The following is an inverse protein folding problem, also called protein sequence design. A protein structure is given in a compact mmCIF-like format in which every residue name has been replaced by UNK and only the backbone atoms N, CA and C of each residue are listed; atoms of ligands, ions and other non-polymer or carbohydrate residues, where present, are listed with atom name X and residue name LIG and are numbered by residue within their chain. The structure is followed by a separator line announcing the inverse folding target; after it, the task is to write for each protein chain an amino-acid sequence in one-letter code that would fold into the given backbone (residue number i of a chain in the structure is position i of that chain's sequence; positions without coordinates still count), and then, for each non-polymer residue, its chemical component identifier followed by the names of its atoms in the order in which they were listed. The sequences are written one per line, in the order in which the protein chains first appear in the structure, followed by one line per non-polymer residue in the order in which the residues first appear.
data_IF_331273798630
#
_entry.id   IF_331273798630
#
_cell.length_a   1.000
_cell.length_b   1.000
_cell.length_c   1.000
_cell.angle_alpha   90.00
_cell.angle_beta   90.00
_cell.angle_gamma   90.00
#
_symmetry.space_group_name_H-M   'P 1'
#
loop_
_entity.id
_entity.type
_entity.pdbx_description
1 polymer ?
#
# COMPACT_ATOMS: atom_id res chain seq x y z
N UNK A 1 -11.28 22.97 1.08
CA UNK A 1 -11.91 22.39 2.17
C UNK A 1 -13.31 23.34 1.89
N UNK A 2 -14.60 21.81 2.17
CA UNK A 2 -16.01 22.51 2.37
C UNK A 2 -16.08 22.64 3.65
N UNK A 3 -16.98 23.51 3.72
CA UNK A 3 -18.00 23.70 5.14
C UNK A 3 -18.83 22.74 5.51
N UNK A 4 -19.06 22.33 6.56
CA UNK A 4 -20.23 21.19 6.65
C UNK A 4 -21.78 22.00 6.77
N UNK A 5 -22.06 21.01 5.90
CA UNK A 5 -23.67 21.61 5.65
C UNK A 5 -24.18 19.57 6.31
N UNK A 6 -25.08 19.85 6.88
CA UNK A 6 -26.20 18.99 7.26
C UNK A 6 -26.59 17.92 6.25
N UNK A 7 -26.59 18.30 4.78
CA UNK A 7 -26.96 17.57 3.74
C UNK A 7 -25.98 17.06 3.09
N UNK A 8 -24.92 17.23 3.90
CA UNK A 8 -23.13 16.31 2.97
C UNK A 8 -23.11 15.42 4.24
N UNK A 9 -23.72 13.75 2.65
CA UNK A 9 -22.89 12.88 3.35
C UNK A 9 -21.42 12.38 3.37
N UNK A 10 -21.10 11.87 4.18
CA UNK A 10 -19.61 11.57 4.34
C UNK A 10 -19.33 10.27 3.64
N UNK A 11 -18.50 10.26 2.61
CA UNK A 11 -18.00 9.22 1.84
C UNK A 11 -16.72 8.65 2.48
N UNK A 12 -16.92 7.02 1.77
CA UNK A 12 -15.33 6.28 2.67
C UNK A 12 -14.32 6.86 1.93
N UNK A 13 -13.23 7.61 2.66
CA UNK A 13 -11.81 8.30 2.41
C UNK A 13 -12.05 9.70 2.66
N UNK A 14 -13.26 10.24 3.12
CA UNK A 14 -12.74 11.72 3.18
C UNK A 14 -12.73 12.10 4.74
N UNK A 15 -11.73 12.87 4.99
CA UNK A 15 -10.86 13.92 6.06
C UNK A 15 -11.98 14.31 6.61
N UNK A 16 -12.08 14.25 7.98
CA UNK A 16 -13.34 15.17 8.73
C UNK A 16 -12.37 16.07 9.88
N UNK A 17 -12.31 17.19 9.81
CA UNK A 17 -11.84 18.19 10.87
C UNK A 17 -13.00 18.54 12.01
N UNK A 18 -12.88 18.13 13.30
CA UNK A 18 -13.98 17.85 14.52
C UNK A 18 -13.02 19.36 15.16
N UNK A 19 -13.76 20.21 15.78
CA UNK A 19 -13.35 21.03 16.86
C UNK A 19 -14.18 20.90 18.25
N UNK A 20 -13.79 20.58 19.44
CA UNK A 20 -14.43 20.12 20.43
C UNK A 20 -13.89 20.05 21.59
N UNK A 21 -14.55 19.66 22.87
CA UNK A 21 -13.84 19.03 23.72
C UNK A 21 -13.18 17.77 23.72
N UNK A 22 -12.37 17.34 24.43
CA UNK A 22 -11.72 16.18 24.92
C UNK A 22 -12.02 15.29 24.86
N UNK A 23 -13.33 15.06 25.52
CA UNK A 23 -14.37 13.90 25.94
C UNK A 23 -15.48 14.01 24.17
N UNK A 24 -15.32 15.31 23.37
CA UNK A 24 -16.44 15.17 22.76
C UNK A 24 -15.42 14.58 21.07
N UNK A 25 -13.97 14.81 21.50
CA UNK A 25 -13.54 14.42 20.04
C UNK A 25 -13.19 12.93 20.46
N UNK A 26 -12.88 12.17 21.45
CA UNK A 26 -12.52 10.79 22.18
C UNK A 26 -14.09 9.79 21.49
N UNK A 27 -15.48 10.79 21.70
CA UNK A 27 -16.20 9.84 21.15
C UNK A 27 -15.87 9.81 19.72
N UNK A 28 -16.22 10.98 19.13
CA UNK A 28 -16.25 11.06 17.28
C UNK A 28 -14.87 10.20 16.97
N UNK A 29 -14.19 10.30 17.54
CA UNK A 29 -12.57 9.05 16.96
C UNK A 29 -13.47 7.78 17.05
N UNK A 30 -14.07 7.10 18.04
CA UNK A 30 -15.19 5.68 18.29
C UNK A 30 -16.07 5.60 17.12
N UNK A 31 -16.69 6.80 16.80
CA UNK A 31 -17.70 7.07 15.96
C UNK A 31 -17.34 6.52 14.01
N UNK A 32 -16.50 7.48 14.12
CA UNK A 32 -16.03 7.98 12.48
C UNK A 32 -14.72 6.76 12.32
N UNK A 33 -14.03 6.42 13.37
CA UNK A 33 -12.75 5.80 13.37
C UNK A 33 -11.36 6.98 12.98
N UNK A 34 -10.37 7.19 13.81
CA UNK A 34 -8.82 7.81 13.36
C UNK A 34 -8.13 6.75 13.15
N UNK A 35 -8.48 5.77 12.70
CA UNK A 35 -7.40 4.82 12.18
C UNK A 35 -7.78 5.91 10.54
N UNK A 36 -6.86 6.45 9.98
CA UNK A 36 -6.37 6.94 8.96
C UNK A 36 -5.19 5.45 8.92
N UNK A 37 -6.03 4.27 8.27
CA UNK A 37 -5.99 3.27 7.92
C UNK A 37 -4.36 3.14 7.82
N UNK A 38 -3.82 1.93 8.31
CA UNK A 38 -3.14 1.11 8.22
C UNK A 38 -2.23 1.00 6.83
N UNK A 39 -2.16 2.39 6.14
CA UNK A 39 -2.37 2.09 4.78
C UNK A 39 -0.34 2.68 4.53
N UNK A 40 0.04 2.60 5.57
CA UNK A 40 1.70 3.20 5.67
C UNK A 40 2.40 2.55 5.93
N UNK A 41 2.00 0.93 5.98
CA UNK A 41 3.41 -0.30 6.58
C UNK A 41 2.99 -1.17 5.40
N UNK A 42 2.88 -1.01 4.15
CA UNK A 42 3.17 -1.61 3.09
C UNK A 42 4.23 -3.02 3.91
N UNK A 43 4.17 -3.96 3.84
CA UNK A 43 5.51 -4.85 3.91
C UNK A 43 6.88 -4.65 3.46
N UNK A 44 7.42 -3.39 3.39
CA UNK A 44 8.20 -3.17 2.33
C UNK A 44 9.58 -4.31 2.05
N UNK A 45 9.66 -5.21 3.12
CA UNK A 45 10.63 -5.71 3.59
C UNK A 45 9.97 -7.16 3.29
N UNK A 46 9.01 -7.41 3.13
CA UNK A 46 8.07 -8.37 2.10
C UNK A 46 8.21 -7.87 0.67
N UNK A 47 7.93 -7.17 0.25
CA UNK A 47 8.24 -6.63 -1.26
C UNK A 47 9.71 -7.11 -1.62
N UNK A 48 10.52 -6.29 -1.06
CA UNK A 48 12.16 -6.53 -1.21
C UNK A 48 12.67 -7.83 -1.11
N UNK A 49 11.91 -8.80 -0.14
CA UNK A 49 12.58 -9.90 -0.14
C UNK A 49 11.67 -10.57 -1.54
N UNK A 50 10.46 -10.35 -1.24
CA UNK A 50 10.06 -10.91 -2.85
C UNK A 50 10.97 -10.45 -4.37
N UNK A 51 10.85 -9.33 -4.57
CA UNK A 51 11.95 -8.97 -5.48
C UNK A 51 13.24 -9.56 -5.64
N UNK A 52 13.92 -9.71 -4.42
CA UNK A 52 15.16 -10.09 -4.10
C UNK A 52 15.39 -11.81 -5.19
N UNK A 53 14.59 -12.30 -4.32
CA UNK A 53 14.11 -13.91 -4.34
C UNK A 53 13.81 -13.80 -6.09
N UNK A 54 12.92 -13.15 -6.25
CA UNK A 54 12.50 -13.33 -7.36
C UNK A 54 13.82 -13.11 -9.05
N UNK A 55 14.29 -12.21 -8.38
CA UNK A 55 15.76 -12.05 -9.01
C UNK A 55 16.52 -13.14 -8.97
N UNK A 56 17.14 -13.39 -7.98
CA UNK A 56 17.82 -14.57 -7.31
C UNK A 56 17.70 -15.74 -8.48
N UNK A 57 16.27 -16.45 -8.09
CA UNK A 57 15.76 -17.39 -9.56
C UNK A 57 15.99 -16.91 -10.49
N UNK A 58 15.61 -15.88 -10.73
CA UNK A 58 15.22 -15.55 -12.32
C UNK A 58 16.83 -15.03 -13.23
N UNK A 59 18.05 -14.86 -12.39
CA UNK A 59 18.78 -14.82 -13.17
C UNK A 59 19.90 -16.46 -13.16
N UNK A 60 19.17 -17.30 -12.73
CA UNK A 60 19.50 -18.68 -12.58
C UNK A 60 19.94 -18.91 -14.12
N UNK A 61 20.69 -18.97 -15.28
CA UNK A 61 20.85 -19.31 -16.55
C UNK A 61 20.42 -20.88 -16.61
N UNK A 62 19.48 -20.78 -17.53
CA UNK A 62 18.75 -22.05 -18.18
C UNK A 62 19.58 -22.17 -19.32
N UNK A 63 20.32 -23.24 -19.70
CA UNK A 63 21.26 -23.63 -21.29
C UNK A 63 19.88 -24.61 -21.93
N UNK A 64 19.25 -24.00 -22.92
CA UNK A 64 18.54 -24.84 -23.59
C UNK A 64 19.78 -25.31 -24.80
N UNK A 65 19.52 -26.66 -25.20
CA UNK A 65 20.09 -27.20 -26.06
C UNK A 65 20.19 -26.26 -27.90
N UNK A 66 20.68 -26.08 -28.06
CA UNK A 66 20.93 -25.07 -29.47
C UNK A 66 20.74 -24.02 -29.74
N UNK A 67 20.42 -23.20 -28.17
CA UNK A 67 20.50 -21.54 -28.10
C UNK A 67 21.93 -21.41 -27.57
N UNK A 68 23.02 -20.79 -28.63
CA UNK A 68 24.47 -20.65 -28.26
C UNK A 68 24.68 -19.72 -26.90
N UNK A 69 23.52 -18.74 -26.13
CA UNK A 69 23.79 -17.91 -25.28
C UNK A 69 22.71 -18.51 -23.69
N UNK A 70 23.22 -18.27 -22.85
CA UNK A 70 22.29 -18.83 -21.21
C UNK A 70 21.42 -17.76 -21.70
N UNK A 71 20.34 -18.50 -21.54
CA UNK A 71 19.17 -17.77 -20.67
C UNK A 71 18.68 -17.38 -19.66
N UNK A 72 18.63 -15.85 -19.09
CA UNK A 72 17.88 -15.65 -17.71
C UNK A 72 16.61 -15.22 -17.78
N UNK A 73 15.98 -15.67 -16.98
CA UNK A 73 14.51 -14.72 -16.75
C UNK A 73 14.68 -13.59 -16.19
N UNK A 74 14.25 -12.71 -17.47
CA UNK A 74 15.27 -11.18 -16.61
C UNK A 74 15.75 -10.19 -17.76
N UNK A 75 16.25 -10.90 -19.00
CA UNK A 75 17.21 -10.57 -19.92
C UNK A 75 16.74 -11.54 -21.32
N UNK A 76 15.00 -11.07 -21.08
CA UNK A 76 14.40 -11.47 -22.48
C UNK A 76 14.09 -9.87 -23.09
N UNK A 77 14.52 -9.23 -23.49
CA UNK A 77 14.14 -8.34 -24.69
C UNK A 77 15.52 -7.62 -25.56
#
# INVERSE_FOLDING_TARGET
DLVADPRLQLQLGDRVTVVGSEASIANVEKFLGNSLKRLREPNLISIFIGIALGVLIGSIPFMFPGIPQPVKLGLAG
#
